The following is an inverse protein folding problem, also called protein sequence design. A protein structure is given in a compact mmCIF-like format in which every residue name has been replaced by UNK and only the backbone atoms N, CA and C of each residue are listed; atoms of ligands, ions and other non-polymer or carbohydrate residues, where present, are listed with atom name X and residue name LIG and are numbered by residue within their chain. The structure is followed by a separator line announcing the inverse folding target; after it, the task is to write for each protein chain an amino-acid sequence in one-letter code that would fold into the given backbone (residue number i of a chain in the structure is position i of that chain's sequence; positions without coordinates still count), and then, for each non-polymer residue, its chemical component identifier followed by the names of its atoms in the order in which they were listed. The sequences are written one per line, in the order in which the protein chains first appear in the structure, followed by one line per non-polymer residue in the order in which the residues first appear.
data_IF_837683274938
#
_entry.id   IF_837683274938
#
_cell.length_a   1.000
_cell.length_b   1.000
_cell.length_c   1.000
_cell.angle_alpha   90.00
_cell.angle_beta   90.00
_cell.angle_gamma   90.00
#
_symmetry.space_group_name_H-M   'P 1'
#
loop_
_entity.id
_entity.type
_entity.pdbx_description
1 polymer ?
#
# COMPACT_ATOMS: atom_id res chain seq x y z
N UNK A 1 -49.69 -13.64 88.81
CA UNK A 1 -48.05 -13.42 89.28
C UNK A 1 -47.62 -13.84 88.13
N UNK A 2 -47.38 -12.02 87.23
CA UNK A 2 -45.91 -11.92 87.00
C UNK A 2 -44.96 -13.14 86.12
N UNK A 3 -45.74 -12.89 84.75
CA UNK A 3 -44.69 -12.04 83.68
C UNK A 3 -43.09 -13.26 83.72
N UNK A 4 -42.98 -13.73 82.48
CA UNK A 4 -41.83 -12.90 81.19
C UNK A 4 -42.07 -13.78 80.33
N UNK A 5 -42.68 -12.98 79.24
CA UNK A 5 -42.53 -13.01 77.98
C UNK A 5 -41.35 -12.38 77.10
N UNK A 6 -40.40 -13.06 77.21
CA UNK A 6 -38.97 -12.86 76.33
C UNK A 6 -39.08 -13.78 75.20
N UNK A 7 -39.56 -13.59 74.46
CA UNK A 7 -38.99 -13.98 72.86
C UNK A 7 -37.24 -13.15 72.81
N UNK A 8 -37.00 -14.75 72.91
CA UNK A 8 -35.03 -14.29 72.72
C UNK A 8 -35.44 -14.12 71.08
N UNK A 9 -35.15 -12.36 70.79
CA UNK A 9 -34.88 -12.53 69.70
C UNK A 9 -33.48 -12.35 69.21
N UNK A 10 -33.25 -13.20 68.37
CA UNK A 10 -32.34 -13.45 67.52
C UNK A 10 -31.94 -12.88 67.08
N UNK A 11 -31.24 -12.05 67.24
CA UNK A 11 -30.71 -10.61 66.51
C UNK A 11 -29.49 -11.30 65.30
N UNK A 12 -30.10 -12.24 65.06
CA UNK A 12 -28.56 -12.29 63.24
C UNK A 12 -28.13 -11.20 63.32
N UNK A 13 -27.11 -10.79 64.15
CA UNK A 13 -25.81 -9.94 63.58
C UNK A 13 -25.55 -9.62 62.01
N UNK A 14 -26.31 -9.01 61.36
CA UNK A 14 -26.77 -8.55 59.68
C UNK A 14 -24.93 -8.13 59.94
N UNK A 15 -24.29 -8.95 59.64
CA UNK A 15 -22.93 -8.88 59.19
C UNK A 15 -22.78 -8.43 58.20
N UNK A 16 -22.84 -7.00 57.97
CA UNK A 16 -22.69 -5.96 56.56
C UNK A 16 -21.29 -6.71 56.00
N UNK A 17 -21.44 -8.12 55.24
CA UNK A 17 -20.14 -9.06 54.49
C UNK A 17 -19.74 -7.90 53.42
N UNK A 18 -18.81 -6.58 53.96
CA UNK A 18 -18.77 -4.80 52.72
C UNK A 18 -17.57 -6.04 52.15
N UNK A 19 -17.01 -7.22 51.59
CA UNK A 19 -16.47 -8.26 50.68
C UNK A 19 -17.40 -9.00 49.59
N UNK A 20 -18.33 -7.79 49.11
CA UNK A 20 -18.74 -8.40 47.77
C UNK A 20 -17.52 -8.82 46.72
N UNK A 21 -17.28 -10.49 47.01
CA UNK A 21 -16.46 -10.87 45.84
C UNK A 21 -16.91 -10.42 44.84
N UNK A 22 -16.02 -9.67 43.78
CA UNK A 22 -16.49 -9.31 42.41
C UNK A 22 -17.45 -10.28 42.04
N UNK A 23 -18.57 -10.16 41.66
CA UNK A 23 -19.42 -11.04 41.49
C UNK A 23 -19.73 -11.28 40.23
N UNK A 24 -19.58 -9.91 39.21
CA UNK A 24 -18.81 -10.62 37.86
C UNK A 24 -17.56 -11.52 37.50
N UNK A 25 -18.01 -12.65 37.33
CA UNK A 25 -17.42 -13.52 36.95
C UNK A 25 -17.56 -13.60 35.45
N UNK A 26 -16.76 -13.05 34.54
CA UNK A 26 -17.10 -12.66 33.32
C UNK A 26 -16.04 -13.94 32.35
N UNK A 27 -15.82 -14.85 33.36
CA UNK A 27 -14.88 -16.33 33.14
C UNK A 27 -15.31 -17.12 32.16
N UNK A 28 -16.73 -17.34 31.79
CA UNK A 28 -16.97 -18.44 30.78
C UNK A 28 -17.83 -17.54 29.74
N UNK A 29 -18.24 -15.84 30.11
CA UNK A 29 -18.33 -15.18 28.85
C UNK A 29 -17.40 -14.49 28.06
N UNK A 30 -17.99 -14.16 26.24
CA UNK A 30 -16.66 -14.07 25.42
C UNK A 30 -16.59 -15.15 24.62
N UNK A 31 -15.93 -14.66 23.45
CA UNK A 31 -15.33 -15.66 22.15
C UNK A 31 -13.63 -15.38 22.79
N UNK A 32 -13.65 -16.64 23.14
CA UNK A 32 -11.95 -16.97 23.19
C UNK A 32 -10.61 -17.27 22.17
N UNK A 33 -10.18 -16.19 22.29
CA UNK A 33 -9.00 -16.23 20.86
C UNK A 33 -7.72 -16.96 21.52
N UNK A 34 -6.89 -17.32 20.30
CA UNK A 34 -5.35 -17.66 21.39
C UNK A 34 -4.77 -15.98 21.91
N UNK A 35 -4.81 -15.71 22.65
CA UNK A 35 -3.88 -14.87 24.26
C UNK A 35 -5.18 -13.16 23.86
N UNK A 36 -5.88 -13.77 23.35
CA UNK A 36 -7.10 -12.55 24.11
C UNK A 36 -8.33 -12.89 24.12
N UNK A 37 -9.29 -12.38 25.07
CA UNK A 37 -10.62 -12.58 25.01
C UNK A 37 -11.52 -11.13 24.23
N UNK A 38 -12.48 -12.09 23.16
CA UNK A 38 -13.33 -10.52 22.87
C UNK A 38 -14.59 -10.56 23.22
N UNK A 39 -15.57 -9.40 23.63
CA UNK A 39 -16.80 -9.07 23.73
C UNK A 39 -17.46 -8.54 22.78
N UNK A 40 -18.34 -9.50 21.88
CA UNK A 40 -18.93 -8.70 21.40
C UNK A 40 -20.62 -7.86 21.63
N UNK A 41 -20.79 -7.04 20.88
CA UNK A 41 -21.48 -6.04 21.52
C UNK A 41 -23.01 -6.87 21.71
N UNK A 42 -23.17 -7.66 20.22
CA UNK A 42 -24.56 -8.43 20.01
C UNK A 42 -24.05 -9.79 20.50
N UNK A 43 -25.19 -10.37 21.35
CA UNK A 43 -25.04 -11.91 20.78
C UNK A 43 -24.56 -12.60 19.69
N UNK A 44 -25.28 -12.08 18.48
CA UNK A 44 -25.30 -13.01 17.32
C UNK A 44 -24.27 -12.57 16.19
N UNK A 45 -23.19 -11.95 16.97
CA UNK A 45 -22.14 -11.34 15.69
C UNK A 45 -21.07 -12.40 15.66
N UNK A 46 -21.59 -12.82 14.20
CA UNK A 46 -20.56 -13.53 13.88
C UNK A 46 -19.64 -12.77 12.58
N UNK A 47 -17.85 -12.81 12.74
CA UNK A 47 -17.03 -12.56 11.65
C UNK A 47 -17.70 -12.89 10.08
N UNK A 48 -17.59 -12.00 9.05
CA UNK A 48 -17.91 -12.38 7.63
C UNK A 48 -16.58 -13.45 7.69
N UNK A 49 -17.09 -14.07 6.93
CA UNK A 49 -16.15 -15.13 6.02
C UNK A 49 -14.61 -14.15 5.84
N UNK A 50 -14.21 -14.72 5.52
CA UNK A 50 -12.25 -13.84 5.40
C UNK A 50 -11.63 -14.71 5.09
N UNK A 51 -10.50 -14.62 4.31
CA UNK A 51 -9.32 -15.41 3.53
C UNK A 51 -8.18 -15.16 4.79
N UNK A 52 -7.10 -15.64 5.54
CA UNK A 52 -6.74 -15.34 6.51
C UNK A 52 -5.32 -14.95 5.94
N UNK A 53 -4.79 -13.69 5.44
CA UNK A 53 -3.31 -13.39 5.23
C UNK A 53 -2.14 -13.81 5.89
N UNK A 54 -0.80 -14.05 5.21
CA UNK A 54 0.00 -14.15 5.69
C UNK A 54 0.86 -13.30 6.86
N UNK A 55 0.62 -12.07 6.42
CA UNK A 55 1.38 -10.71 7.04
C UNK A 55 0.46 -9.64 7.05
N UNK A 56 0.97 -8.88 7.99
CA UNK A 56 0.19 -7.65 8.43
C UNK A 56 1.25 -6.42 8.06
N UNK A 57 0.75 -5.55 7.85
CA UNK A 57 1.15 -4.23 7.57
C UNK A 57 0.41 -3.39 8.70
N UNK A 58 1.90 -2.68 9.82
CA UNK A 58 1.35 -2.30 11.21
C UNK A 58 1.58 -0.86 10.72
N UNK A 59 0.90 0.03 10.93
CA UNK A 59 0.77 1.73 10.91
C UNK A 59 0.73 2.06 12.25
N UNK A 60 1.42 3.39 12.92
CA UNK A 60 0.65 3.84 14.19
C UNK A 60 -0.04 5.05 13.65
N UNK A 61 -1.16 5.20 13.99
CA UNK A 61 -2.34 6.36 14.29
C UNK A 61 -2.34 7.44 15.14
N UNK A 62 -2.18 6.77 16.36
CA UNK A 62 -2.26 7.79 17.38
C UNK A 62 -0.78 8.25 18.30
N UNK A 63 -1.16 9.11 18.73
CA UNK A 63 0.49 10.10 19.42
C UNK A 63 0.74 8.83 20.34
N UNK A 64 2.11 8.87 20.72
CA UNK A 64 2.45 8.45 21.98
C UNK A 64 2.24 8.83 23.49
N UNK A 65 1.74 10.43 23.42
CA UNK A 65 1.78 11.20 24.41
C UNK A 65 0.34 10.61 24.84
N UNK A 66 0.51 10.29 26.29
CA UNK A 66 -0.43 9.98 26.96
C UNK A 66 -1.00 8.91 27.01
N UNK A 67 -0.09 7.81 26.36
CA UNK A 67 -0.14 6.26 26.43
C UNK A 67 0.39 5.97 28.00
N UNK A 68 -0.17 4.66 28.44
CA UNK A 68 0.84 4.15 29.19
C UNK A 68 2.14 3.74 28.88
N UNK A 69 3.07 3.25 30.31
CA UNK A 69 4.86 2.19 29.75
C UNK A 69 4.43 1.14 29.33
N UNK A 70 3.47 0.33 29.51
CA UNK A 70 3.26 -0.90 28.46
C UNK A 70 2.99 -0.66 27.09
N UNK A 71 2.29 -0.19 26.53
CA UNK A 71 1.63 -0.02 25.27
C UNK A 71 3.35 0.96 24.18
N UNK A 72 3.83 1.61 24.85
CA UNK A 72 5.28 2.12 24.60
C UNK A 72 5.84 0.73 24.06
N UNK A 73 5.83 0.45 25.44
CA UNK A 73 6.92 -0.76 25.30
C UNK A 73 6.72 -1.88 24.10
N UNK A 74 5.18 -2.11 23.80
CA UNK A 74 4.90 -2.75 22.22
C UNK A 74 4.81 -2.05 21.54
N UNK A 75 5.23 -1.00 21.27
CA UNK A 75 5.29 -0.07 20.07
C UNK A 75 6.81 -0.03 19.76
N UNK A 76 7.69 -0.05 21.06
CA UNK A 76 9.23 -0.30 20.61
C UNK A 76 9.87 -1.80 20.24
N UNK A 77 8.79 -2.97 20.42
CA UNK A 77 8.91 -4.65 20.49
C UNK A 77 8.85 -4.30 18.48
N UNK A 78 7.72 -3.41 18.27
CA UNK A 78 7.29 -3.62 16.37
C UNK A 78 8.53 -2.30 16.01
N UNK A 79 8.86 -1.42 16.83
CA UNK A 79 9.85 -0.15 16.13
C UNK A 79 9.03 0.89 15.56
N UNK A 80 7.66 1.54 16.03
CA UNK A 80 6.74 1.86 15.99
C UNK A 80 6.89 2.90 17.09
N UNK A 81 8.06 3.06 17.59
CA UNK A 81 8.28 4.20 18.44
C UNK A 81 8.95 5.85 17.86
N UNK A 82 9.22 5.55 16.30
CA UNK A 82 9.78 6.91 15.67
C UNK A 82 8.69 7.72 15.21
N UNK A 83 8.36 7.62 13.91
CA UNK A 83 7.47 8.62 13.23
C UNK A 83 6.10 7.71 12.82
N UNK A 84 5.12 8.76 12.74
CA UNK A 84 4.01 8.53 12.28
C UNK A 84 3.88 7.39 11.31
N UNK A 85 4.41 8.40 10.53
CA UNK A 85 4.44 7.17 8.89
C UNK A 85 5.41 6.01 9.00
N UNK A 86 5.93 5.23 10.18
CA UNK A 86 6.66 4.00 9.88
C UNK A 86 6.26 3.28 9.95
N UNK A 87 6.37 2.31 9.19
CA UNK A 87 5.64 0.68 8.53
C UNK A 87 6.39 -0.29 9.69
N UNK A 88 5.72 -1.44 10.09
CA UNK A 88 6.29 -2.48 10.35
C UNK A 88 5.16 -3.58 9.72
N UNK A 89 6.25 -4.64 9.19
CA UNK A 89 5.83 -5.39 8.82
C UNK A 89 5.59 -6.88 9.42
N UNK A 90 4.69 -7.52 9.59
CA UNK A 90 4.98 -8.44 10.84
C UNK A 90 3.85 -10.10 10.76
N UNK A 91 4.13 -10.91 11.37
CA UNK A 91 3.86 -12.31 10.67
C UNK A 91 2.71 -12.32 11.19
N UNK A 92 1.46 -12.91 10.63
CA UNK A 92 0.09 -13.44 11.35
C UNK A 92 -0.17 -14.85 12.22
N UNK A 93 0.90 -14.44 13.66
CA UNK A 93 0.72 -15.59 14.62
C UNK A 93 0.14 -15.16 15.82
N UNK A 94 -0.70 -16.28 16.37
CA UNK A 94 -1.54 -15.51 17.40
C UNK A 94 -0.89 -15.01 18.46
N UNK A 95 0.88 -15.21 18.98
CA UNK A 95 1.67 -14.23 19.91
C UNK A 95 1.77 -12.92 19.57
N UNK A 96 1.79 -12.54 18.05
CA UNK A 96 1.97 -11.27 17.76
C UNK A 96 0.38 -10.73 17.88
N UNK A 97 -0.97 -11.16 17.80
CA UNK A 97 -2.13 -10.86 17.55
C UNK A 97 -2.62 -10.43 19.25
N UNK A 98 -2.21 -11.06 20.04
CA UNK A 98 -2.03 -11.10 21.38
C UNK A 98 -1.68 -9.49 22.02
N UNK A 99 -0.12 -9.14 21.35
CA UNK A 99 0.26 -7.87 21.40
C UNK A 99 -0.85 -6.14 20.26
N UNK A 100 -0.70 -7.35 19.03
CA UNK A 100 -1.61 -6.21 18.41
C UNK A 100 -2.82 -5.83 19.20
N UNK A 101 -3.56 -6.63 19.74
CA UNK A 101 -5.42 -6.76 20.20
C UNK A 101 -5.36 -5.38 21.43
N UNK A 102 -3.50 -5.61 22.56
CA UNK A 102 -3.70 -4.47 23.16
C UNK A 102 -3.29 -2.80 23.10
N UNK A 103 -2.99 -3.25 21.43
CA UNK A 103 -2.57 -1.38 21.46
C UNK A 103 -3.20 -1.79 20.28
N UNK A 104 -4.59 -1.91 19.92
CA UNK A 104 -5.55 -2.15 18.39
C UNK A 104 -5.99 -0.66 18.52
N UNK A 105 -5.99 0.01 19.36
CA UNK A 105 -6.50 1.50 19.26
C UNK A 105 -5.32 2.73 19.01
N UNK A 106 -4.03 2.06 19.00
CA UNK A 106 -2.74 2.97 18.46
C UNK A 106 -2.59 2.61 17.08
N UNK A 107 -2.81 1.53 16.76
CA UNK A 107 -2.18 1.19 15.56
C UNK A 107 -3.34 1.15 14.53
N UNK A 108 -2.79 1.19 13.00
CA UNK A 108 -3.74 0.47 12.10
C UNK A 108 -3.03 -1.05 11.71
N UNK A 109 -3.82 -2.04 11.22
CA UNK A 109 -3.56 -3.26 10.60
C UNK A 109 -4.24 -3.69 9.46
N UNK A 110 -3.32 -3.66 8.13
CA UNK A 110 -3.47 -3.48 7.37
C UNK A 110 -3.09 -5.33 6.43
N UNK A 111 -4.25 -5.72 6.07
CA UNK A 111 -3.65 -7.23 5.43
C UNK A 111 -2.84 -6.90 4.05
N UNK A 112 -1.52 -7.65 3.96
CA UNK A 112 -0.68 -7.75 2.94
C UNK A 112 -1.57 -8.91 2.10
N UNK A 113 -1.54 -8.05 0.66
CA UNK A 113 -1.82 -8.98 -0.51
C UNK A 113 -0.98 -8.56 -1.67
N UNK A 114 -0.37 -9.58 -2.22
CA UNK A 114 0.33 -9.81 -3.68
C UNK A 114 0.00 -10.04 -4.95
N UNK A 115 -0.52 -9.18 -5.69
CA UNK A 115 -1.16 -9.21 -6.87
C UNK A 115 -0.51 -9.84 -8.29
N UNK A 116 0.68 -9.69 -7.94
CA UNK A 116 1.85 -10.15 -8.89
C UNK A 116 2.65 -11.14 -7.94
N UNK A 117 2.61 -11.61 -7.36
CA UNK A 117 2.60 -13.19 -6.52
C UNK A 117 3.68 -12.65 -5.45
N UNK A 118 4.53 -13.15 -4.86
CA UNK A 118 5.61 -12.40 -3.86
C UNK A 118 7.14 -12.57 -4.61
N UNK A 119 7.56 -11.03 -4.14
CA UNK A 119 8.73 -11.03 -5.07
C UNK A 119 9.81 -12.09 -4.80
N UNK A 120 11.00 -12.42 -6.17
CA UNK A 120 11.67 -13.84 -5.58
C UNK A 120 13.04 -12.89 -6.02
N UNK A 121 13.32 -11.93 -6.30
CA UNK A 121 14.71 -10.94 -6.20
C UNK A 121 14.18 -9.43 -5.92
N UNK A 122 15.59 -9.29 -5.85
CA UNK A 122 15.35 -8.11 -5.45
C UNK A 122 15.38 -6.53 -6.43
N UNK A 123 14.04 -6.86 -7.09
CA UNK A 123 13.70 -5.63 -8.48
C UNK A 123 12.57 -5.01 -7.22
N UNK A 124 12.83 -3.54 -7.55
CA UNK A 124 12.40 -2.77 -6.70
C UNK A 124 10.79 -3.00 -6.27
N UNK A 125 10.64 -3.05 -4.81
CA UNK A 125 9.12 -2.97 -4.53
C UNK A 125 8.51 -2.33 -4.10
N UNK A 126 7.52 -1.79 -4.45
CA UNK A 126 6.69 -0.90 -3.48
C UNK A 126 5.48 -0.97 -2.79
N UNK A 127 5.34 -0.90 -1.52
CA UNK A 127 4.30 -1.23 -0.57
C UNK A 127 3.56 -0.19 -0.71
N UNK A 128 2.00 -0.47 -1.24
CA UNK A 128 0.85 0.51 -1.27
C UNK A 128 0.58 0.53 0.37
N UNK A 129 -0.61 1.85 0.57
CA UNK A 129 -1.06 2.12 1.97
C UNK A 129 -1.91 1.22 1.78
N UNK A 130 -2.39 0.49 0.64
CA UNK A 130 -3.33 0.06 0.84
C UNK A 130 -3.02 -1.86 0.98
N UNK A 131 -2.26 -2.12 1.54
CA UNK A 131 -1.83 -3.36 1.79
C UNK A 131 -0.59 -4.07 0.47
N UNK A 132 -1.10 -3.66 -0.66
CA UNK A 132 -0.73 -4.24 -2.21
C UNK A 132 0.54 -3.70 -2.02
N UNK A 133 1.53 -4.80 -2.73
CA UNK A 133 2.69 -4.97 -2.43
C UNK A 133 3.20 -5.04 -4.20
N UNK A 134 3.28 -4.45 -4.57
CA UNK A 134 3.62 -4.31 -6.38
C UNK A 134 5.19 -4.38 -6.46
N UNK A 135 5.31 -5.28 -7.05
CA UNK A 135 6.70 -5.15 -7.65
C UNK A 135 6.85 -5.20 -9.17
N UNK A 136 7.64 -3.67 -9.18
CA UNK A 136 8.25 -2.94 -10.35
C UNK A 136 8.97 -3.60 -11.10
N UNK A 137 8.49 -3.38 -12.52
CA UNK A 137 9.06 -4.47 -13.69
C UNK A 137 10.27 -3.95 -14.02
N UNK A 138 11.65 -4.33 -13.96
CA UNK A 138 12.74 -3.89 -15.00
C UNK A 138 12.22 -2.98 -16.16
N UNK A 139 12.99 -1.60 -16.16
CA UNK A 139 12.62 -1.10 -17.49
C UNK A 139 13.60 -1.55 -18.16
N UNK A 140 13.34 -2.63 -18.62
CA UNK A 140 14.63 -3.13 -19.83
C UNK A 140 14.00 -2.43 -20.90
N UNK A 141 15.26 -2.04 -22.16
CA UNK A 141 15.24 -1.09 -23.20
C UNK A 141 14.15 -2.56 -23.89
N UNK A 142 13.45 -1.91 -24.86
CA UNK A 142 12.68 -3.09 -25.27
C UNK A 142 13.83 -3.00 -26.78
N UNK A 143 14.82 -4.44 -26.81
CA UNK A 143 15.73 -4.21 -28.13
C UNK A 143 15.06 -3.54 -29.36
N UNK A 144 13.65 -4.06 -29.64
CA UNK A 144 13.48 -3.72 -30.99
C UNK A 144 13.37 -2.05 -31.17
N UNK A 145 13.56 -1.95 -30.63
CA UNK A 145 12.89 -0.18 -30.08
C UNK A 145 14.58 0.61 -30.45
N UNK A 146 15.17 -0.27 -29.54
CA UNK A 146 16.22 0.45 -29.81
C UNK A 146 17.09 0.46 -31.00
N UNK A 147 17.04 -1.14 -31.53
CA UNK A 147 17.55 -1.64 -32.91
C UNK A 147 17.11 -0.57 -34.08
N UNK A 148 15.30 -0.48 -33.98
CA UNK A 148 15.01 0.31 -34.53
C UNK A 148 15.43 2.10 -34.82
N UNK A 149 15.81 2.16 -33.76
CA UNK A 149 16.13 4.08 -33.43
C UNK A 149 18.00 3.61 -33.98
N UNK A 150 18.76 2.79 -33.85
CA UNK A 150 19.73 2.91 -33.93
C UNK A 150 20.08 2.54 -35.83
N UNK A 151 19.31 2.00 -36.17
CA UNK A 151 18.88 1.96 -37.79
C UNK A 151 18.46 2.78 -38.06
N UNK A 152 17.38 3.67 -38.02
CA UNK A 152 17.33 4.61 -38.05
C UNK A 152 17.72 6.06 -38.39
N UNK A 153 19.42 5.78 -37.09
CA UNK A 153 20.01 7.11 -36.81
C UNK A 153 21.21 6.37 -37.89
N UNK A 154 21.46 5.15 -38.01
CA UNK A 154 22.45 4.86 -39.12
C UNK A 154 22.59 4.75 -40.43
N UNK A 155 20.76 5.23 -40.81
CA UNK A 155 20.39 5.18 -42.48
C UNK A 155 21.32 6.01 -43.57
N UNK A 156 22.14 5.58 -44.20
CA UNK A 156 22.59 6.57 -45.30
C UNK A 156 21.40 7.61 -46.11
N UNK A 157 20.59 7.18 -46.14
CA UNK A 157 19.32 8.42 -46.72
C UNK A 157 18.83 8.81 -45.58
N UNK A 158 19.37 9.15 -44.46
CA UNK A 158 18.94 10.11 -43.40
C UNK A 158 19.66 11.35 -43.80
N UNK A 159 19.36 12.23 -44.66
CA UNK A 159 19.85 13.64 -44.71
C UNK A 159 20.20 14.34 -43.01
N UNK A 160 21.35 14.98 -42.83
CA UNK A 160 21.61 15.86 -41.42
C UNK A 160 20.51 16.48 -41.37
N UNK A 161 20.00 16.90 -39.61
CA UNK A 161 19.16 18.15 -39.74
C UNK A 161 19.63 19.23 -40.10
N UNK A 162 20.84 19.57 -40.07
CA UNK A 162 20.71 21.26 -40.22
C UNK A 162 20.61 21.28 -41.67
N UNK A 163 21.40 20.32 -42.77
CA UNK A 163 20.82 20.33 -44.06
C UNK A 163 19.46 20.21 -44.18
N UNK A 164 18.93 19.41 -43.88
CA UNK A 164 17.33 19.70 -43.84
C UNK A 164 16.59 20.91 -43.39
N UNK A 165 16.82 21.75 -42.47
CA UNK A 165 16.56 22.74 -41.86
C UNK A 165 16.95 23.78 -42.98
N UNK A 166 18.31 23.94 -43.46
CA UNK A 166 18.80 25.11 -44.48
C UNK A 166 17.59 24.88 -46.00
N UNK A 167 17.94 23.94 -46.34
CA UNK A 167 16.58 23.31 -47.62
C UNK A 167 15.25 23.59 -47.45
N UNK A 168 14.90 23.24 -46.09
CA UNK A 168 13.64 23.73 -45.93
C UNK A 168 13.10 25.21 -45.57
N UNK A 169 14.53 25.82 -45.28
CA UNK A 169 14.14 27.14 -44.94
C UNK A 169 14.38 28.18 -46.38
N UNK A 170 14.99 27.42 -47.57
CA UNK A 170 15.42 27.76 -48.99
C UNK A 170 13.96 27.73 -49.25
N UNK A 171 13.28 26.62 -49.55
CA UNK A 171 11.90 26.17 -49.51
C UNK A 171 11.10 27.16 -49.13
N UNK A 172 10.99 27.69 -48.08
CA UNK A 172 10.04 28.64 -47.50
C UNK A 172 10.26 29.69 -48.48
N UNK A 173 11.20 30.39 -47.92
CA UNK A 173 11.96 32.04 -49.12
C UNK A 173 11.57 31.91 -50.47
N UNK A 174 11.51 30.70 -50.97
CA UNK A 174 11.56 30.73 -53.32
C UNK A 174 9.86 30.25 -52.45
N UNK A 175 9.49 29.78 -52.17
CA UNK A 175 7.98 29.13 -52.04
C UNK A 175 7.02 29.76 -53.01
N UNK A 176 7.05 31.20 -52.93
CA UNK A 176 6.28 32.19 -53.40
C UNK A 176 6.82 32.63 -54.81
N UNK A 177 8.07 32.34 -54.82
CA UNK A 177 8.87 32.81 -56.31
C UNK A 177 8.52 32.19 -57.74
N UNK A 178 7.48 32.92 -58.71
CA UNK A 178 7.36 31.75 -59.53
C UNK A 178 8.50 31.53 -60.64
N UNK A 179 9.18 32.64 -60.40
CA UNK A 179 10.29 32.06 -62.08
C UNK A 179 11.53 31.02 -61.44
N UNK A 180 11.61 30.61 -60.41
CA UNK A 180 12.76 29.49 -59.48
C UNK A 180 11.68 28.30 -59.71
N UNK A 181 10.48 28.54 -59.93
CA UNK A 181 9.25 27.33 -59.54
C UNK A 181 9.80 26.83 -61.32
N UNK A 182 8.91 27.29 -62.26
CA UNK A 182 9.45 27.09 -63.26
C UNK A 182 10.69 26.46 -63.77
N UNK A 183 11.81 27.06 -63.52
CA UNK A 183 13.16 26.65 -63.92
C UNK A 183 13.34 25.28 -63.21
N UNK A 184 12.70 24.82 -62.01
CA UNK A 184 12.97 23.28 -61.25
C UNK A 184 11.95 22.66 -61.75
N UNK A 185 11.19 22.92 -62.18
CA UNK A 185 9.79 22.10 -63.29
C UNK A 185 10.73 21.31 -63.99
N UNK A 186 11.38 22.26 -65.32
CA UNK A 186 12.07 22.06 -66.56
C UNK A 186 13.61 21.11 -65.99
N UNK A 187 14.03 21.12 -65.32
CA UNK A 187 15.26 20.43 -64.85
C UNK A 187 14.71 19.21 -64.15
N UNK A 188 13.58 18.98 -63.57
CA UNK A 188 13.37 17.73 -63.31
C UNK A 188 12.84 17.07 -64.55
N UNK A 189 11.73 17.59 -65.54
CA UNK A 189 11.30 16.90 -66.92
C UNK A 189 12.29 16.98 -67.64
N UNK A 190 13.23 17.61 -67.59
CA UNK A 190 14.75 16.97 -68.48
C UNK A 190 15.97 16.12 -68.19
N UNK A 191 15.78 15.93 -66.75
CA UNK A 191 16.31 14.31 -65.76
C UNK A 191 15.63 13.14 -65.97
N UNK A 192 13.81 13.50 -65.79
CA UNK A 192 13.17 12.13 -66.26
C UNK A 192 13.51 12.08 -67.70
N UNK A 193 13.69 12.66 -68.39
CA UNK A 193 13.29 12.29 -70.00
C UNK A 193 14.89 11.61 -70.43
N UNK A 194 15.58 11.53 -69.99
CA UNK A 194 17.24 11.89 -70.09
C UNK A 194 17.05 9.88 -69.42
N UNK A 195 16.71 9.95 -68.56
CA UNK A 195 16.58 8.53 -67.10
C UNK A 195 15.72 7.15 -68.02
N UNK A 196 14.61 8.14 -68.63
CA UNK A 196 13.65 7.02 -69.50
C UNK A 196 14.35 7.38 -71.24
N UNK A 197 14.97 7.51 -71.72
CA UNK A 197 15.02 7.66 -73.09
C UNK A 197 16.26 6.57 -73.53
N UNK A 198 16.44 5.74 -72.50
CA UNK A 198 17.59 4.23 -72.79
C UNK A 198 16.62 3.31 -72.76
#
# INVERSE_FOLDING_TARGET
MFYDHLKRISLRLFTRNVYRKNVYNWRDEGIHYPGFKYYPRNTDFKDPPYEPTKLFMIQRIKPLKGCPHWEKSFLKDFKLNGKISDIAIVKNIPEVNAKLWRIKHLIKVVPITFPNGPPTESNGTFLKENGELVVTRKLEPLKEKLDATENFQMNPRKMDGDTLRRRMLKKWLTAWDTTIQKAAKDEKDTTYAVIYAK
#
